data_IF_811903909639
#
_entry.id   IF_811903909639
#
_cell.length_a   1.000
_cell.length_b   1.000
_cell.length_c   1.000
_cell.angle_alpha   90.00
_cell.angle_beta   90.00
_cell.angle_gamma   90.00
#
_symmetry.space_group_name_H-M   'P 1'
#
loop_
_entity.id
_entity.type
_entity.pdbx_description
1 polymer ?
#
# COMPACT_ATOMS: atom_id res chain seq x y z
N UNK A 1 -39.64 -14.54 -0.87
CA UNK A 1 -38.82 -13.66 -0.32
C UNK A 1 -37.90 -14.93 0.09
N UNK A 2 -38.67 -15.83 0.69
CA UNK A 2 -37.00 -17.15 0.37
C UNK A 2 -36.97 -17.62 -1.20
N UNK A 3 -37.80 -17.68 -1.21
CA UNK A 3 -37.41 -18.39 -2.87
C UNK A 3 -36.21 -17.60 -3.56
N UNK A 4 -37.02 -16.33 -3.90
CA UNK A 4 -36.34 -15.23 -4.48
C UNK A 4 -34.18 -14.96 -4.21
N UNK A 5 -34.39 -15.28 -2.87
CA UNK A 5 -32.91 -15.58 -2.45
C UNK A 5 -32.03 -16.69 -2.70
N UNK A 6 -32.96 -17.89 -2.83
CA UNK A 6 -31.78 -18.44 -3.81
C UNK A 6 -31.62 -18.87 -4.54
N UNK A 7 -32.67 -18.41 -5.78
CA UNK A 7 -32.57 -17.76 -6.89
C UNK A 7 -31.08 -16.97 -7.06
N UNK A 8 -31.36 -15.50 -6.99
CA UNK A 8 -30.44 -14.55 -6.87
C UNK A 8 -29.15 -15.82 -6.13
N UNK A 9 -28.99 -16.46 -5.54
CA UNK A 9 -27.65 -16.94 -4.66
C UNK A 9 -27.00 -17.99 -5.48
N UNK A 10 -27.96 -18.71 -6.41
CA UNK A 10 -27.86 -19.70 -7.64
C UNK A 10 -27.03 -18.87 -8.68
N UNK A 11 -27.60 -17.72 -8.95
CA UNK A 11 -27.34 -17.07 -9.98
C UNK A 11 -25.78 -16.24 -10.34
N UNK A 12 -25.39 -15.60 -8.90
CA UNK A 12 -24.64 -15.18 -8.62
C UNK A 12 -22.94 -16.58 -8.40
N UNK A 13 -23.37 -17.34 -7.81
CA UNK A 13 -22.86 -18.52 -7.90
C UNK A 13 -22.20 -19.44 -9.07
N UNK A 14 -22.76 -19.63 -10.40
CA UNK A 14 -22.48 -19.45 -11.64
C UNK A 14 -21.24 -18.62 -12.19
N UNK A 15 -21.31 -17.36 -11.76
CA UNK A 15 -20.49 -16.04 -11.98
C UNK A 15 -19.05 -16.33 -11.36
N UNK A 16 -19.41 -17.40 -9.95
CA UNK A 16 -17.76 -17.23 -9.26
C UNK A 16 -17.42 -18.46 -9.64
N UNK A 17 -18.51 -20.00 -10.41
CA UNK A 17 -17.70 -21.20 -10.85
C UNK A 17 -16.96 -21.08 -11.60
N UNK A 18 -17.33 -19.65 -12.78
CA UNK A 18 -16.38 -19.68 -14.28
C UNK A 18 -15.06 -19.29 -14.08
N UNK A 19 -14.42 -18.57 -12.62
CA UNK A 19 -13.37 -17.74 -12.48
C UNK A 19 -12.59 -18.62 -12.39
N UNK A 20 -11.20 -18.50 -13.19
CA UNK A 20 -9.78 -19.02 -12.79
C UNK A 20 -10.00 -18.94 -10.99
N UNK A 21 -8.93 -19.87 -10.79
CA UNK A 21 -8.54 -20.22 -9.54
C UNK A 21 -8.20 -18.72 -8.70
N UNK A 22 -7.15 -18.15 -9.52
CA UNK A 22 -7.04 -16.90 -8.68
C UNK A 22 -7.78 -15.90 -9.01
N UNK A 23 -8.69 -15.75 -9.90
CA UNK A 23 -9.81 -14.40 -9.63
C UNK A 23 -10.41 -14.94 -8.49
N UNK A 24 -11.11 -16.20 -8.08
CA UNK A 24 -12.11 -16.86 -7.39
C UNK A 24 -11.32 -16.17 -5.71
N UNK A 25 -9.65 -16.72 -5.60
CA UNK A 25 -9.48 -16.31 -4.30
C UNK A 25 -8.92 -14.89 -4.44
N UNK A 26 -9.07 -13.73 -5.02
CA UNK A 26 -8.99 -12.60 -5.11
C UNK A 26 -10.66 -11.81 -4.80
N UNK A 27 -11.61 -12.98 -5.55
CA UNK A 27 -13.30 -12.73 -4.70
C UNK A 27 -13.18 -12.72 -4.00
N UNK A 28 -12.91 -13.95 -3.30
CA UNK A 28 -13.30 -14.28 -1.83
C UNK A 28 -12.16 -13.01 -0.81
N UNK A 29 -11.37 -12.30 -1.35
CA UNK A 29 -10.59 -11.47 -0.74
C UNK A 29 -11.90 -10.37 -0.35
N UNK A 30 -12.68 -10.02 -0.92
CA UNK A 30 -13.49 -9.17 -0.57
C UNK A 30 -14.27 -9.01 0.66
N UNK A 31 -14.75 -10.34 1.06
CA UNK A 31 -15.34 -10.67 1.73
C UNK A 31 -15.00 -10.45 3.43
N UNK A 32 -13.75 -10.70 3.25
CA UNK A 32 -13.17 -10.13 4.37
C UNK A 32 -13.44 -8.32 4.58
N UNK A 33 -14.01 -8.03 4.06
CA UNK A 33 -13.93 -6.37 4.30
C UNK A 33 -15.68 -6.44 5.08
N UNK A 34 -16.04 -5.41 5.84
CA UNK A 34 -17.40 -4.85 6.63
C UNK A 34 -18.14 -4.62 5.26
N UNK A 35 -19.71 -4.84 5.76
CA UNK A 35 -20.75 -4.25 4.43
C UNK A 35 -20.84 -3.01 4.34
N UNK A 36 -20.78 -2.73 3.07
CA UNK A 36 -21.04 -0.79 2.63
C UNK A 36 -19.74 -0.52 2.80
N UNK A 37 -18.68 -1.04 2.91
CA UNK A 37 -17.35 -0.59 3.39
C UNK A 37 -16.57 -0.18 2.04
N UNK A 38 -16.52 1.29 1.93
CA UNK A 38 -15.46 1.69 1.18
C UNK A 38 -14.35 1.10 1.17
N UNK A 39 -13.64 0.73 0.22
CA UNK A 39 -12.39 -0.12 0.03
C UNK A 39 -11.20 0.68 -0.86
N UNK A 40 -10.26 1.31 -0.74
CA UNK A 40 -9.38 1.69 -0.99
C UNK A 40 -8.49 0.59 -1.75
N UNK A 41 -8.53 0.82 -3.01
CA UNK A 41 -8.03 -0.06 -4.11
C UNK A 41 -6.96 -1.06 -3.78
N UNK A 42 -5.99 -0.47 -3.22
CA UNK A 42 -4.29 -0.39 -2.64
C UNK A 42 -4.75 -1.51 -1.63
N UNK A 43 -5.41 -1.37 -0.67
CA UNK A 43 -5.61 -2.34 0.27
C UNK A 43 -5.92 -3.64 0.01
N UNK A 44 -7.05 -3.84 -1.32
CA UNK A 44 -6.99 -5.44 -1.90
C UNK A 44 -5.92 -5.94 -3.08
N UNK A 45 -4.95 -4.80 -3.42
CA UNK A 45 -3.84 -5.08 -3.74
C UNK A 45 -2.75 -5.68 -2.77
N UNK A 46 -2.25 -5.05 -2.20
CA UNK A 46 -1.48 -5.62 -1.37
C UNK A 46 -1.69 -7.09 -0.21
N UNK A 47 -3.27 -7.06 -0.07
CA UNK A 47 -3.68 -7.74 0.49
C UNK A 47 -3.18 -9.30 -0.21
N UNK A 48 -3.75 -9.39 -2.00
CA UNK A 48 -3.51 -9.94 -3.15
C UNK A 48 -2.22 -10.52 -3.21
N UNK A 49 -0.85 -9.75 -3.36
CA UNK A 49 0.51 -9.16 -3.37
C UNK A 49 0.39 -10.20 -2.40
N UNK A 50 0.68 -9.84 -0.79
CA UNK A 50 0.88 -10.21 0.07
C UNK A 50 0.29 -11.93 0.12
N UNK A 51 -0.26 -12.28 -0.04
CA UNK A 51 -1.20 -13.77 -0.25
C UNK A 51 -0.29 -14.83 -1.17
N UNK A 52 0.17 -13.88 -2.29
CA UNK A 52 0.80 -14.72 -2.91
C UNK A 52 0.32 -14.83 -3.97
N UNK A 53 -1.31 -14.49 -4.42
CA UNK A 53 -1.56 -14.59 -5.74
C UNK A 53 -1.85 -14.28 -6.52
N UNK A 54 -0.78 -13.35 -6.90
CA UNK A 54 -0.54 -12.55 -7.87
C UNK A 54 0.66 -12.87 -8.24
N UNK A 55 1.22 -13.43 -9.81
CA UNK A 55 2.40 -13.86 -9.85
C UNK A 55 3.54 -13.08 -10.29
N UNK A 56 4.60 -13.84 -9.87
CA UNK A 56 5.49 -13.39 -10.51
C UNK A 56 6.04 -13.20 -11.89
N UNK A 57 6.33 -12.12 -12.64
CA UNK A 57 6.52 -12.34 -14.04
C UNK A 57 7.50 -10.53 -14.46
N UNK A 58 7.32 -10.86 -15.39
CA UNK A 58 7.92 -9.37 -16.20
C UNK A 58 7.34 -8.40 -15.84
N UNK A 59 5.96 -8.21 -15.44
CA UNK A 59 5.03 -7.06 -15.43
C UNK A 59 4.80 -7.06 -13.96
N UNK A 60 4.52 -5.47 -13.31
CA UNK A 60 4.83 -5.26 -12.12
C UNK A 60 3.58 -5.99 -11.47
N UNK A 61 3.39 -6.36 -9.90
CA UNK A 61 2.80 -7.17 -9.57
C UNK A 61 1.52 -6.38 -9.53
N UNK A 62 1.69 -5.30 -9.13
CA UNK A 62 0.56 -3.86 -9.04
C UNK A 62 0.04 -4.27 -10.20
N UNK A 63 0.65 -4.00 -11.68
CA UNK A 63 -0.10 -3.81 -12.43
C UNK A 63 -1.23 -4.89 -12.99
N UNK A 64 -0.75 -6.25 -13.04
CA UNK A 64 -1.13 -7.48 -12.59
C UNK A 64 -2.85 -7.73 -11.42
N UNK A 65 -2.33 -7.07 -10.61
CA UNK A 65 -3.12 -7.11 -9.23
C UNK A 65 -4.42 -5.94 -9.89
N UNK A 66 -4.40 -4.84 -10.25
CA UNK A 66 -5.21 -4.03 -11.00
C UNK A 66 -5.56 -4.20 -12.15
N UNK A 67 -5.57 -5.13 -13.23
CA UNK A 67 -5.83 -5.85 -14.04
C UNK A 67 -6.75 -6.89 -13.47
N UNK A 68 -6.67 -7.61 -12.50
CA UNK A 68 -7.40 -8.64 -11.55
C UNK A 68 -8.86 -7.87 -10.99
N UNK A 69 -8.83 -6.98 -10.31
CA UNK A 69 -9.53 -5.80 -9.80
C UNK A 69 -10.70 -5.62 -10.99
N UNK A 70 -9.63 -4.85 -12.12
CA UNK A 70 -10.71 -4.52 -13.56
C UNK A 70 -11.21 -5.74 -13.66
N UNK A 71 -11.15 -6.79 -13.85
CA UNK A 71 -12.18 -7.83 -13.96
C UNK A 71 -12.72 -8.56 -13.55
N UNK A 72 -12.89 -8.27 -11.89
CA UNK A 72 -14.19 -8.35 -11.23
C UNK A 72 -14.93 -6.51 -11.50
N UNK A 73 -14.68 -5.99 -11.78
CA UNK A 73 -15.14 -4.69 -12.01
C UNK A 73 -15.96 -5.11 -13.52
N UNK A 74 -15.66 -5.26 -14.66
CA UNK A 74 -16.31 -5.79 -15.65
C UNK A 74 -17.10 -6.92 -15.75
N UNK A 75 -17.16 -7.28 -14.79
CA UNK A 75 -18.40 -8.65 -14.29
C UNK A 75 -19.28 -8.17 -13.69
N UNK A 76 -19.59 -6.72 -13.01
CA UNK A 76 -20.19 -6.01 -12.26
C UNK A 76 -20.29 -6.72 -11.29
N UNK A 77 -19.14 -7.17 -10.19
CA UNK A 77 -18.77 -8.00 -8.89
C UNK A 77 -18.80 -7.17 -8.12
N UNK A 78 -17.79 -5.74 -8.73
CA UNK A 78 -16.96 -4.67 -7.76
C UNK A 78 -17.68 -3.38 -8.23
N UNK A 79 -18.17 -2.75 -7.36
CA UNK A 79 -18.72 -1.56 -7.53
C UNK A 79 -17.77 -0.75 -7.48
N UNK A 80 -17.32 0.56 -8.66
CA UNK A 80 -16.65 1.70 -8.25
C UNK A 80 -17.19 2.54 -7.60
N UNK A 81 -16.06 3.17 -6.86
CA UNK A 81 -17.16 4.51 -6.00
C UNK A 81 -16.43 5.59 -6.09
N UNK A 82 -14.83 5.61 -6.15
CA UNK A 82 -13.90 6.79 -6.72
C UNK A 82 -13.33 6.26 -8.07
N UNK A 83 -12.98 7.10 -8.76
CA UNK A 83 -12.27 7.04 -10.02
C UNK A 83 -11.48 8.10 -9.89
N UNK A 84 -10.09 7.89 -10.16
CA UNK A 84 -8.77 8.94 -10.44
C UNK A 84 -7.71 9.16 -11.57
N UNK A 85 -8.60 9.84 -12.32
CA UNK A 85 -7.61 9.56 -13.83
C UNK A 85 -7.87 7.98 -14.42
N UNK A 86 -9.17 7.63 -14.80
CA UNK A 86 -9.61 6.68 -15.42
C UNK A 86 -8.92 5.40 -14.55
N UNK A 87 -8.29 5.62 -13.30
CA UNK A 87 -7.92 4.42 -12.61
C UNK A 87 -8.71 4.47 -11.60
N UNK A 88 -9.34 3.25 -10.78
CA UNK A 88 -10.40 3.04 -9.78
C UNK A 88 -9.09 2.97 -8.27
N UNK A 89 -9.72 4.13 -7.29
CA UNK A 89 -9.22 4.22 -6.25
C UNK A 89 -9.96 4.05 -5.00
N UNK A 90 -11.13 4.09 -5.30
CA UNK A 90 -11.84 3.10 -4.12
C UNK A 90 -13.12 2.32 -4.71
N UNK A 91 -13.85 1.12 -4.09
CA UNK A 91 -14.59 0.27 -4.56
C UNK A 91 -15.22 -0.25 -3.51
N UNK A 92 -16.44 -0.78 -4.06
CA UNK A 92 -16.83 -1.40 -2.95
C UNK A 92 -17.82 -2.79 -3.34
N UNK A 93 -18.03 -3.57 -2.50
CA UNK A 93 -18.81 -5.12 -3.06
C UNK A 93 -19.75 -4.80 -2.39
N UNK A 94 -21.36 -4.87 -3.13
CA UNK A 94 -22.54 -5.34 -2.98
C UNK A 94 -22.49 -6.08 -2.19
N UNK A 95 -23.75 -6.28 -1.10
CA UNK A 95 -24.25 -7.14 -0.12
C UNK A 95 -24.58 -8.20 -0.27
N UNK A 96 -25.73 -9.14 -1.56
CA UNK A 96 -25.29 -10.29 -1.42
C UNK A 96 -24.15 -10.88 -2.46
N UNK A 97 -23.29 -9.86 -3.26
CA UNK A 97 -21.86 -10.55 -3.82
C UNK A 97 -21.19 -10.83 -2.48
N UNK A 98 -21.17 -9.62 -1.93
CA UNK A 98 -19.96 -10.35 -0.37
C UNK A 98 -20.80 -11.49 0.06
N UNK A 99 -22.16 -11.63 0.35
CA UNK A 99 -22.91 -12.92 1.13
C UNK A 99 -22.27 -13.87 0.53
N UNK A 100 -22.18 -13.78 -0.29
CA UNK A 100 -21.80 -15.25 -1.42
C UNK A 100 -19.89 -15.22 -1.37
N UNK A 101 -19.44 -14.56 -1.44
CA UNK A 101 -17.78 -14.55 -1.26
C UNK A 101 -17.86 -14.97 0.33
N UNK A 102 -18.50 -14.73 1.12
CA UNK A 102 -18.64 -15.17 2.73
C UNK A 102 -18.88 -16.77 2.72
N UNK A 103 -20.15 -16.98 1.97
CA UNK A 103 -20.72 -18.11 1.68
C UNK A 103 -19.64 -19.32 1.20
N UNK A 104 -18.69 -19.02 0.03
CA UNK A 104 -17.95 -19.52 -0.51
C UNK A 104 -16.10 -19.71 0.62
N UNK A 105 -16.29 -18.72 1.11
CA UNK A 105 -14.90 -18.78 1.79
C UNK A 105 -15.00 -19.73 2.90
N UNK A 106 -16.46 -19.97 3.64
CA UNK A 106 -16.50 -20.95 4.72
C UNK A 106 -16.61 -22.24 3.86
N UNK A 107 -16.96 -22.72 2.87
CA UNK A 107 -16.92 -24.02 2.05
C UNK A 107 -15.44 -24.45 2.02
N UNK A 108 -14.54 -23.23 1.92
CA UNK A 108 -13.13 -23.81 1.66
C UNK A 108 -12.26 -23.34 3.24
N UNK A 109 -12.72 -23.19 3.97
CA UNK A 109 -12.12 -22.64 5.26
C UNK A 109 -10.77 -21.46 4.62
N UNK A 110 -11.17 -20.80 3.62
CA UNK A 110 -10.47 -19.09 3.22
C UNK A 110 -10.22 -18.18 4.10
N UNK A 111 -11.03 -17.29 4.88
CA UNK A 111 -11.20 -16.44 5.90
C UNK A 111 -12.24 -16.79 7.29
N UNK A 112 -11.86 -16.41 8.43
CA UNK A 112 -12.80 -16.08 9.40
C UNK A 112 -12.98 -14.61 9.90
N UNK A 113 -14.33 -14.81 9.89
CA UNK A 113 -14.92 -13.15 10.52
C UNK A 113 -14.79 -13.05 12.17
N UNK A 114 -14.08 -12.94 13.31
CA UNK A 114 -14.18 -12.93 13.97
C UNK A 114 -15.76 -12.07 14.94
N UNK A 115 -16.53 -13.03 15.35
CA UNK A 115 -17.37 -12.54 15.94
C UNK A 115 -17.37 -12.71 17.45
N UNK A 116 -17.32 -11.75 18.36
CA UNK A 116 -17.25 -11.49 19.76
C UNK A 116 -17.90 -11.89 20.40
N UNK A 117 -19.40 -12.30 20.13
CA UNK A 117 -20.33 -13.46 20.33
C UNK A 117 -20.24 -15.03 20.13
N UNK A 118 -19.38 -15.21 19.33
CA UNK A 118 -18.77 -16.59 19.34
C UNK A 118 -17.37 -17.00 19.85
N UNK A 119 -17.30 -16.96 21.61
CA UNK A 119 -15.77 -17.38 22.11
C UNK A 119 -15.05 -18.20 21.90
N UNK A 120 -15.54 -18.50 20.04
CA UNK A 120 -14.57 -19.45 19.44
C UNK A 120 -13.91 -18.98 18.06
N UNK A 121 -13.05 -19.49 17.85
CA UNK A 121 -12.52 -18.96 16.34
C UNK A 121 -11.87 -19.88 15.41
N UNK A 122 -11.84 -20.00 14.41
CA UNK A 122 -11.66 -21.49 13.59
C UNK A 122 -9.86 -21.36 13.53
N UNK A 123 -9.52 -22.20 13.88
CA UNK A 123 -7.98 -23.12 13.82
C UNK A 123 -7.63 -23.44 12.36
N UNK A 124 -8.85 -23.67 11.22
CA UNK A 124 -8.84 -23.97 10.24
C UNK A 124 -8.24 -22.74 9.01
N UNK A 125 -8.53 -21.83 9.57
CA UNK A 125 -8.36 -20.28 8.89
C UNK A 125 -7.28 -19.84 8.66
N UNK A 126 -6.75 -19.43 7.76
CA UNK A 126 -5.47 -18.60 7.67
C UNK A 126 -5.48 -17.33 7.21
N UNK A 127 -6.26 -16.51 7.67
CA UNK A 127 -6.66 -15.39 7.50
C UNK A 127 -7.59 -14.68 8.23
N UNK A 128 -7.72 -13.80 9.19
CA UNK A 128 -9.01 -13.47 10.02
C UNK A 128 -9.60 -11.93 9.31
N UNK A 129 -10.42 -11.50 9.45
CA UNK A 129 -11.02 -10.31 9.67
C UNK A 129 -11.30 -9.89 10.94
N UNK A 130 -11.28 -8.50 11.69
CA UNK A 130 -11.96 -8.05 12.92
C UNK A 130 -12.59 -6.77 12.54
N UNK A 131 -14.03 -6.92 12.62
CA UNK A 131 -14.71 -5.75 12.34
C UNK A 131 -14.64 -4.77 13.35
N UNK A 132 -14.58 -5.42 14.83
CA UNK A 132 -14.89 -4.84 15.82
C UNK A 132 -14.03 -5.56 16.72
N UNK A 133 -13.93 -5.46 18.11
CA UNK A 133 -13.39 -5.80 19.44
C UNK A 133 -12.33 -6.44 19.26
N UNK A 134 -11.30 -6.22 18.68
CA UNK A 134 -9.90 -5.99 18.32
C UNK A 134 -8.99 -6.81 20.01
N UNK A 135 -9.34 -5.65 20.85
CA UNK A 135 -8.87 -6.25 22.39
C UNK A 135 -9.32 -7.15 22.66
N UNK A 136 -10.54 -7.89 22.32
CA UNK A 136 -10.95 -9.02 23.03
C UNK A 136 -10.50 -10.16 22.23
N UNK A 137 -10.35 -10.15 20.70
CA UNK A 137 -10.04 -10.84 19.90
C UNK A 137 -8.22 -10.78 19.94
N UNK A 138 -7.70 -9.78 20.44
CA UNK A 138 -6.42 -10.26 21.03
C UNK A 138 -6.00 -10.77 22.21
N UNK A 139 -7.06 -11.12 23.11
CA UNK A 139 -7.04 -11.89 24.39
C UNK A 139 -6.98 -12.57 24.23
N UNK A 140 -7.33 -13.52 23.13
CA UNK A 140 -7.98 -14.90 23.15
C UNK A 140 -6.33 -15.74 23.19
N UNK A 141 -6.20 -17.17 23.33
CA UNK A 141 -4.92 -17.81 23.01
C UNK A 141 -4.83 -18.00 21.56
N UNK A 142 -3.81 -17.27 20.52
CA UNK A 142 -3.97 -17.28 19.07
C UNK A 142 -2.17 -18.01 18.93
N UNK A 143 -2.08 -18.85 19.81
CA UNK A 143 -0.63 -19.54 19.89
C UNK A 143 -0.40 -20.87 18.78
N UNK A 144 -1.68 -21.30 18.59
CA UNK A 144 -2.19 -22.76 18.05
C UNK A 144 -2.06 -22.27 16.51
N UNK A 145 -2.53 -21.09 16.30
CA UNK A 145 -2.96 -20.58 15.18
C UNK A 145 -1.88 -20.34 13.78
N UNK A 146 -2.50 -21.02 12.86
CA UNK A 146 -1.43 -20.75 11.44
C UNK A 146 -1.32 -19.22 10.80
N UNK A 147 -1.80 -17.87 11.45
CA UNK A 147 -2.85 -17.61 10.75
C UNK A 147 -1.17 -16.75 9.67
N UNK A 148 -1.46 -16.31 8.39
CA UNK A 148 -0.96 -15.70 7.58
C UNK A 148 -1.30 -14.36 6.86
N UNK A 149 -2.27 -13.90 7.75
CA UNK A 149 -3.42 -12.45 7.26
C UNK A 149 -4.07 -12.42 8.07
N UNK A 150 -4.10 -10.79 8.61
CA UNK A 150 -4.65 -10.51 9.88
C UNK A 150 -5.05 -8.86 9.33
N UNK A 151 -6.58 -9.02 9.37
CA UNK A 151 -6.46 -7.50 8.97
C UNK A 151 -8.15 -6.43 10.32
N UNK A 152 -7.49 -6.03 10.94
CA UNK A 152 -8.01 -4.83 11.90
C UNK A 152 -8.89 -3.67 10.91
N UNK A 153 -10.41 -3.24 11.01
CA UNK A 153 -11.26 -2.32 10.72
C UNK A 153 -11.54 -1.66 11.80
N UNK A 154 -10.81 -1.56 13.11
CA UNK A 154 -11.24 -0.64 14.01
C UNK A 154 -9.70 -0.49 14.86
N UNK A 155 -9.75 0.42 15.68
CA UNK A 155 -8.38 1.01 16.04
C UNK A 155 -8.13 -0.19 17.34
N UNK A 156 -6.84 -0.71 17.25
CA UNK A 156 -6.49 -1.80 18.25
C UNK A 156 -4.97 -0.99 19.25
N UNK A 157 -5.78 -0.94 20.20
CA UNK A 157 -4.92 -0.76 21.43
C UNK A 157 -4.39 -2.05 22.00
N UNK A 158 -3.06 -2.87 21.57
CA UNK A 158 -3.08 -4.30 22.19
C UNK A 158 -1.91 -4.70 21.95
N UNK A 159 -1.15 -5.44 22.52
CA UNK A 159 0.37 -6.44 22.72
C UNK A 159 -0.38 -7.31 21.77
N UNK A 160 0.68 -7.58 20.37
CA UNK A 160 0.40 -8.68 19.25
C UNK A 160 1.69 -9.28 19.85
N UNK A 161 0.79 -10.69 20.77
CA UNK A 161 1.69 -12.26 21.12
C UNK A 161 1.06 -13.18 20.32
N UNK A 162 2.23 -14.28 19.65
CA UNK A 162 2.24 -15.36 19.83
C UNK A 162 1.89 -15.38 18.27
N UNK A 163 1.92 -14.68 17.16
CA UNK A 163 1.70 -14.66 15.76
C UNK A 163 2.44 -14.91 14.68
N UNK A 164 3.17 -15.66 15.49
CA UNK A 164 4.98 -15.77 14.72
C UNK A 164 4.14 -16.48 13.09
N UNK A 165 3.44 -17.04 12.64
CA UNK A 165 3.47 -17.25 11.25
C UNK A 165 2.70 -15.80 10.18
N UNK A 166 2.71 -15.15 11.22
CA UNK A 166 1.67 -13.68 10.38
C UNK A 166 3.21 -13.30 9.19
N UNK A 167 2.55 -12.94 8.10
CA UNK A 167 3.15 -12.57 6.98
C UNK A 167 2.61 -11.30 6.50
N UNK A 168 1.00 -10.69 7.01
CA UNK A 168 0.63 -9.56 6.19
C UNK A 168 -0.03 -9.18 7.30
N UNK A 169 -0.14 -7.88 7.93
CA UNK A 169 -1.13 -7.27 8.77
C UNK A 169 -1.21 -5.97 8.49
N UNK A 170 -2.62 -5.70 8.68
CA UNK A 170 -3.43 -4.80 7.71
C UNK A 170 -4.19 -3.59 9.06
N UNK A 171 -4.33 -2.48 9.55
CA UNK A 171 -4.43 -1.88 10.85
C UNK A 171 -5.06 -0.57 10.16
N UNK A 172 -6.50 -0.12 10.41
CA UNK A 172 -6.96 1.02 10.66
C UNK A 172 -7.13 1.99 11.64
N UNK A 173 -6.32 3.03 11.60
CA UNK A 173 -6.62 4.00 12.41
C UNK A 173 -5.83 3.89 14.19
N UNK A 174 -4.75 3.36 13.52
CA UNK A 174 -3.28 3.05 14.89
C UNK A 174 -2.67 3.91 14.66
N UNK A 175 -2.65 4.35 16.03
CA UNK A 175 -1.60 5.54 16.40
C UNK A 175 -0.01 4.78 16.82
N UNK A 176 -0.29 4.16 18.11
CA UNK A 176 0.89 3.77 18.64
C UNK A 176 1.15 2.36 18.35
N UNK A 177 2.12 1.44 17.59
CA UNK A 177 2.25 0.40 17.68
C UNK A 177 3.07 -0.07 19.01
N UNK A 178 2.34 -1.42 19.22
CA UNK A 178 3.17 -2.29 20.42
C UNK A 178 4.92 -2.10 20.30
N UNK A 179 5.61 -2.09 21.14
CA UNK A 179 7.27 -3.03 20.78
C UNK A 179 7.28 -4.76 20.37
N UNK A 180 6.06 -5.42 21.00
CA UNK A 180 5.38 -6.77 20.34
C UNK A 180 6.08 -6.84 18.95
N UNK A 181 5.34 -5.80 18.08
CA UNK A 181 5.59 -6.46 16.67
C UNK A 181 6.59 -7.04 16.01
N UNK A 182 8.23 -6.17 16.60
CA UNK A 182 9.17 -6.86 16.50
C UNK A 182 9.62 -8.35 16.23
N UNK A 183 8.20 -8.90 17.47
CA UNK A 183 8.52 -10.92 18.01
C UNK A 183 7.41 -11.16 16.44
N UNK A 184 6.97 -10.60 15.49
CA UNK A 184 6.86 -11.15 14.31
C UNK A 184 7.75 -10.98 12.80
N UNK A 185 8.42 -12.36 12.98
CA UNK A 185 9.68 -12.44 12.44
C UNK A 185 9.35 -12.81 11.21
N UNK A 186 8.22 -13.48 11.07
CA UNK A 186 8.10 -13.34 9.31
C UNK A 186 7.28 -12.61 8.84
N UNK A 187 6.90 -11.75 8.98
CA UNK A 187 5.93 -10.33 8.90
C UNK A 187 6.79 -10.11 7.16
N UNK A 188 6.53 -9.92 6.30
CA UNK A 188 6.23 -9.63 5.08
C UNK A 188 6.11 -7.76 4.31
N UNK A 189 4.78 -7.36 5.14
CA UNK A 189 4.17 -6.69 4.88
C UNK A 189 3.26 -5.38 6.29
N UNK A 190 3.82 -4.55 6.51
CA UNK A 190 2.97 -3.89 7.16
C UNK A 190 2.03 -2.68 6.11
N UNK A 191 0.76 -2.61 6.34
CA UNK A 191 -0.38 -1.63 5.82
C UNK A 191 -1.09 -1.26 7.21
N UNK A 192 -1.22 0.25 7.31
CA UNK A 192 -2.11 1.46 8.17
C UNK A 192 -2.09 2.38 7.35
N UNK A 193 -3.51 2.25 7.29
CA UNK A 193 -4.53 3.11 7.12
C UNK A 193 -5.52 3.79 8.10
N UNK A 194 -4.42 5.28 8.16
CA UNK A 194 -5.66 6.07 8.49
C UNK A 194 -5.86 7.35 8.34
N UNK A 195 -7.45 7.53 8.34
CA UNK A 195 -8.22 8.42 8.02
C UNK A 195 -7.39 10.35 8.59
N UNK A 196 -7.66 11.18 7.59
CA UNK A 196 -7.30 12.56 8.05
C UNK A 196 -6.34 12.94 8.08
N UNK A 197 -4.79 12.07 7.72
CA UNK A 197 -3.42 12.46 7.93
C UNK A 197 -3.09 12.16 8.85
N UNK A 198 -3.65 11.06 10.26
CA UNK A 198 -3.28 11.42 10.92
C UNK A 198 -1.44 9.77 11.21
N UNK A 199 -0.79 10.48 11.54
CA UNK A 199 0.64 9.28 11.16
C UNK A 199 0.67 8.34 12.54
N UNK A 200 1.03 6.84 12.38
CA UNK A 200 1.31 6.02 13.80
C UNK A 200 2.30 6.83 13.98
N UNK A 201 3.13 5.32 14.98
CA UNK A 201 4.31 5.77 15.91
C UNK A 201 4.97 4.52 15.81
N UNK A 202 5.85 4.15 15.03
CA UNK A 202 6.51 2.89 14.65
C UNK A 202 7.47 2.48 16.06
N UNK A 203 7.78 1.33 16.47
CA UNK A 203 8.40 0.86 17.88
C UNK A 203 10.13 1.19 17.03
N UNK A 204 11.00 1.14 17.78
CA UNK A 204 12.19 0.90 17.28
C UNK A 204 12.70 -0.67 16.90
N UNK A 205 11.98 -1.48 17.74
CA UNK A 205 11.96 -2.64 17.39
C UNK A 205 11.13 -3.18 15.92
N UNK A 206 10.73 -2.24 15.32
CA UNK A 206 10.04 -2.31 13.69
C UNK A 206 11.63 -2.63 12.98
N UNK A 207 12.49 -1.70 13.18
CA UNK A 207 13.61 -2.72 12.33
C UNK A 207 14.39 -3.98 12.75
N UNK A 208 13.95 -5.13 13.56
CA UNK A 208 14.15 -5.90 13.60
C UNK A 208 13.14 -6.82 13.08
N UNK A 209 12.64 -6.63 12.17
CA UNK A 209 11.46 -7.42 11.38
C UNK A 209 12.45 -7.06 9.66
N UNK A 210 13.68 -8.11 9.51
CA UNK A 210 14.53 -8.40 8.03
C UNK A 210 13.67 -8.98 7.39
N UNK A 211 12.49 -9.55 7.16
CA UNK A 211 11.74 -10.56 6.29
C UNK A 211 10.68 -9.19 5.80
N UNK A 212 10.46 -7.61 6.37
CA UNK A 212 9.51 -6.91 5.67
C UNK A 212 10.38 -6.52 4.50
N UNK A 213 8.81 -6.83 3.50
CA UNK A 213 9.22 -6.24 2.05
C UNK A 213 8.02 -4.80 2.06
N UNK A 214 7.38 -5.07 2.28
CA UNK A 214 6.51 -3.61 2.05
C UNK A 214 6.42 -2.76 3.62
N UNK A 215 6.65 -1.77 3.49
CA UNK A 215 6.13 -0.72 4.74
C UNK A 215 5.45 0.11 4.04
N UNK A 216 3.94 0.12 4.52
CA UNK A 216 3.04 1.33 3.67
C UNK A 216 2.00 1.70 5.08
N UNK A 217 3.03 2.65 5.58
CA UNK A 217 2.28 3.11 6.74
C UNK A 217 2.69 5.01 6.81
N UNK A 218 1.83 6.05 6.96
CA UNK A 218 1.90 7.32 6.79
C UNK A 218 2.77 7.15 8.94
N UNK A 219 3.81 7.78 8.97
CA UNK A 219 4.66 7.73 10.58
C UNK A 219 5.16 8.64 11.14
N UNK A 220 4.86 9.09 12.03
CA UNK A 220 5.63 10.36 12.52
C UNK A 220 6.64 10.66 12.93
N UNK A 221 7.47 9.90 13.46
CA UNK A 221 8.71 9.49 13.38
C UNK A 221 9.59 8.64 12.88
N UNK A 222 11.04 9.22 12.80
CA UNK A 222 12.03 8.35 11.71
C UNK A 222 12.12 6.83 12.60
N UNK A 223 12.02 6.30 11.49
CA UNK A 223 12.40 4.78 11.83
C UNK A 223 14.10 4.27 12.04
N UNK A 224 14.55 4.22 13.11
CA UNK A 224 15.84 4.30 13.16
C UNK A 224 16.40 2.68 13.41
N UNK A 225 17.90 3.26 12.63
CA UNK A 225 18.16 1.89 12.00
C UNK A 225 17.10 0.96 10.68
N UNK A 226 16.15 2.11 10.00
CA UNK A 226 15.62 1.78 8.70
C UNK A 226 16.47 0.65 7.62
N UNK A 227 18.03 1.11 7.63
CA UNK A 227 18.70 0.49 6.43
C UNK A 227 18.96 -1.26 7.15
N UNK A 228 18.65 -1.92 7.95
CA UNK A 228 18.64 -3.16 8.70
C UNK A 228 18.00 -4.13 7.79
N UNK A 229 16.37 -2.89 7.52
CA UNK A 229 15.27 -3.89 6.71
C UNK A 229 15.76 -4.02 4.94
N UNK A 230 16.89 -4.72 4.64
CA UNK A 230 17.64 -4.90 3.85
C UNK A 230 16.58 -5.99 2.69
N UNK A 231 15.42 -6.89 3.08
CA UNK A 231 14.57 -6.97 2.41
C UNK A 231 13.51 -6.18 2.04
N UNK A 232 13.82 -4.75 2.22
CA UNK A 232 12.26 -4.02 1.94
C UNK A 232 12.50 -3.32 0.40
N UNK A 233 11.26 -3.80 -0.29
CA UNK A 233 10.51 -3.50 -2.02
C UNK A 233 10.25 -2.16 -1.97
N UNK A 234 9.42 -2.00 -1.09
CA UNK A 234 8.02 -0.98 -1.05
C UNK A 234 8.21 0.01 0.30
N UNK A 235 8.59 1.12 0.11
CA UNK A 235 8.81 2.06 1.45
C UNK A 235 7.62 3.56 1.66
N UNK A 236 6.59 3.33 1.97
CA UNK A 236 5.77 4.87 1.55
C UNK A 236 4.82 5.11 2.92
N UNK A 237 4.70 6.68 2.97
CA UNK A 237 4.09 7.38 4.23
C UNK A 237 5.49 7.61 5.14
N UNK A 238 6.66 7.86 4.59
CA UNK A 238 7.81 8.81 5.01
C UNK A 238 7.72 10.47 4.91
N UNK A 239 7.87 10.92 6.06
CA UNK A 239 8.10 11.94 5.60
C UNK A 239 9.39 12.59 4.59
N UNK A 240 9.73 13.69 3.78
CA UNK A 240 11.14 13.88 3.54
C UNK A 240 12.11 14.53 4.83
N UNK A 241 11.38 14.53 5.72
CA UNK A 241 12.54 14.98 6.61
C UNK A 241 13.16 14.37 7.33
N UNK A 242 12.43 13.24 7.79
CA UNK A 242 13.07 12.01 8.12
C UNK A 242 13.90 11.40 7.45
N UNK A 243 14.13 11.33 6.39
CA UNK A 243 14.71 10.11 5.17
C UNK A 243 15.90 11.22 5.64
N UNK A 244 16.60 12.38 5.83
CA UNK A 244 17.50 13.28 5.67
C UNK A 244 18.14 12.29 6.15
N UNK A 245 18.47 12.04 7.22
CA UNK A 245 19.82 11.28 8.07
C UNK A 245 20.16 9.76 8.34
N UNK A 246 18.62 9.30 6.78
CA UNK A 246 18.89 7.98 6.32
C UNK A 246 20.21 8.17 5.66
N UNK A 247 20.99 6.29 5.76
CA UNK A 247 21.94 6.07 5.12
C UNK A 247 21.51 4.93 4.33
N UNK A 248 20.86 4.80 2.80
CA UNK A 248 19.69 4.18 2.27
C UNK A 248 20.84 2.76 1.53
N UNK A 249 21.94 2.64 1.66
CA UNK A 249 23.31 2.16 1.28
C UNK A 249 22.85 0.36 0.76
N UNK A 250 22.00 0.22 2.31
CA UNK A 250 21.72 -1.11 2.54
C UNK A 250 20.36 -1.48 1.97
N UNK A 251 19.70 -0.25 1.87
CA UNK A 251 18.30 -0.90 1.15
C UNK A 251 18.10 -1.20 -0.06
N UNK A 252 19.03 -2.12 -0.31
CA UNK A 252 19.85 -2.69 -2.25
C UNK A 252 18.03 -3.02 -2.66
N UNK A 253 17.32 -3.64 -2.12
CA UNK A 253 16.53 -4.43 -2.52
C UNK A 253 14.77 -3.08 -2.98
N UNK A 254 14.81 -2.46 -2.38
CA UNK A 254 14.43 -0.94 -2.23
C UNK A 254 13.92 -0.36 -3.79
N UNK A 255 12.97 -0.77 -4.58
CA UNK A 255 12.42 -0.49 -5.62
C UNK A 255 11.06 0.67 -5.66
N UNK A 256 10.30 0.98 -4.86
CA UNK A 256 9.21 1.84 -4.44
C UNK A 256 9.53 2.84 -3.38
N UNK A 257 9.52 3.82 -3.46
CA UNK A 257 9.73 5.24 -1.96
C UNK A 257 8.57 6.04 -2.30
N UNK A 258 7.93 6.19 -1.74
CA UNK A 258 6.74 7.45 -1.52
C UNK A 258 7.00 8.01 -0.57
N UNK A 259 6.97 9.50 0.19
CA UNK A 259 7.68 10.54 0.39
C UNK A 259 6.87 11.34 0.86
N UNK A 260 6.24 11.94 1.66
CA UNK A 260 5.23 13.11 1.56
C UNK A 260 5.95 14.41 2.33
N UNK A 261 5.18 15.69 2.41
CA UNK A 261 5.33 16.57 3.64
C UNK A 261 6.76 17.14 3.60
N UNK A 262 7.23 17.77 2.16
CA UNK A 262 8.39 18.62 1.50
C UNK A 262 8.31 20.00 2.15
N UNK A 263 8.09 20.24 3.59
CA UNK A 263 8.53 21.27 4.76
C UNK A 263 9.30 21.96 4.40
N UNK A 264 10.78 21.74 4.27
CA UNK A 264 12.48 21.76 5.11
C UNK A 264 13.50 21.58 3.94
N UNK A 265 14.16 23.02 3.35
CA UNK A 265 15.47 22.23 3.00
C UNK A 265 16.34 21.46 3.37
N UNK A 266 15.98 20.13 2.73
CA UNK A 266 16.68 19.26 3.62
C UNK A 266 17.64 18.01 2.25
N UNK A 267 18.91 18.06 2.01
CA UNK A 267 19.21 17.39 1.08
C UNK A 267 18.73 15.74 1.14
N UNK A 268 17.84 15.73 -0.15
CA UNK A 268 17.31 14.52 -0.34
C UNK A 268 18.75 13.10 -1.23
N UNK A 269 20.01 13.51 -1.44
CA UNK A 269 20.75 13.29 -2.02
C UNK A 269 21.06 11.75 -1.99
N UNK A 270 20.61 11.39 -0.67
CA UNK A 270 20.93 10.01 -0.41
C UNK A 270 20.06 8.84 -0.92
N UNK A 271 18.89 9.48 -1.71
CA UNK A 271 18.29 8.51 -2.59
C UNK A 271 18.64 8.36 -4.14
N UNK A 272 19.53 8.81 -4.30
CA UNK A 272 20.95 8.72 -5.84
C UNK A 272 21.56 7.55 -5.14
N UNK A 273 21.69 7.46 -4.42
CA UNK A 273 22.62 5.76 -3.54
C UNK A 273 21.57 4.76 -3.88
N UNK A 274 20.28 4.42 -3.81
CA UNK A 274 19.47 3.24 -3.91
C UNK A 274 19.82 3.08 -5.71
N UNK A 275 20.38 1.60 -5.63
CA UNK A 275 20.82 1.00 -6.85
C UNK A 275 19.69 0.47 -7.38
N UNK A 276 18.47 0.10 -6.70
CA UNK A 276 16.98 -0.67 -7.45
C UNK A 276 15.96 0.11 -7.84
N UNK A 277 16.37 1.60 -6.86
CA UNK A 277 14.94 2.59 -6.67
C UNK A 277 14.39 2.12 -8.38
N UNK A 278 13.03 2.17 -8.64
CA UNK A 278 12.63 2.22 -9.79
C UNK A 278 11.34 2.91 -10.10
N UNK A 279 10.88 3.36 -8.37
CA UNK A 279 9.70 4.26 -8.80
C UNK A 279 9.70 5.15 -7.68
N UNK A 280 9.51 6.45 -7.50
CA UNK A 280 9.69 7.59 -6.75
C UNK A 280 8.58 8.15 -6.59
N UNK A 281 7.83 8.55 -5.84
CA UNK A 281 6.84 9.19 -5.30
C UNK A 281 7.34 10.09 -4.15
N UNK A 282 6.91 11.77 -4.57
CA UNK A 282 7.17 12.76 -4.20
C UNK A 282 5.81 13.94 -3.69
N UNK A 283 5.14 13.63 -3.03
CA UNK A 283 4.00 14.45 -2.27
C UNK A 283 4.47 15.72 -1.52
N UNK A 284 3.57 16.98 -2.14
CA UNK A 284 4.03 18.18 -1.30
C UNK A 284 3.29 19.04 -0.77
N UNK A 285 3.23 18.83 0.56
CA UNK A 285 1.85 19.89 1.05
C UNK A 285 2.55 21.17 1.67
N UNK A 286 1.80 21.99 0.92
CA UNK A 286 2.72 23.24 0.54
C UNK A 286 1.92 24.35 1.63
N UNK A 287 2.81 24.29 2.63
CA UNK A 287 2.44 25.61 3.77
C UNK A 287 3.28 26.22 3.70
N UNK A 288 3.04 27.45 2.69
CA UNK A 288 4.25 28.70 2.56
C UNK A 288 5.52 28.88 3.73
N UNK A 289 6.97 28.48 2.92
CA UNK A 289 7.85 29.46 2.50
C UNK A 289 9.20 28.68 1.93
N UNK A 290 9.67 29.35 1.21
CA UNK A 290 11.29 29.60 0.10
C UNK A 290 12.12 28.06 0.90
N UNK A 291 12.06 27.79 -0.59
CA UNK A 291 13.11 26.12 -0.38
C UNK A 291 14.42 26.60 -0.87
N UNK A 292 15.43 25.92 -0.03
CA UNK A 292 16.96 26.12 -1.00
C UNK A 292 17.27 25.30 -2.19
N UNK A 293 18.33 25.31 -2.70
CA UNK A 293 18.82 24.28 -3.69
C UNK A 293 19.29 22.87 -3.58
N UNK A 294 18.79 21.90 -3.81
CA UNK A 294 19.12 20.00 -3.91
C UNK A 294 19.69 19.59 -5.14
N UNK A 295 21.04 19.56 -5.51
CA UNK A 295 21.44 18.88 -6.48
C UNK A 295 20.70 18.55 -7.49
N UNK A 296 20.24 17.53 -6.52
CA UNK A 296 19.48 16.12 -7.63
C UNK A 296 17.95 16.37 -8.07
N UNK A 297 17.08 17.14 -7.20
CA UNK A 297 16.11 17.34 -7.46
C UNK A 297 15.96 18.63 -6.76
N UNK A 298 16.04 20.32 -7.21
CA UNK A 298 15.87 20.97 -6.46
C UNK A 298 14.18 21.51 -6.53
N UNK A 299 13.23 21.69 -5.86
CA UNK A 299 12.36 22.59 -6.08
C UNK A 299 12.64 23.70 -4.87
N UNK A 300 13.52 25.16 -6.23
CA UNK A 300 13.68 26.31 -5.74
C UNK A 300 11.98 27.44 -5.48
N UNK A 301 11.10 26.32 -4.80
CA UNK A 301 9.92 27.38 -4.72
C UNK A 301 9.07 27.32 -5.85
N UNK A 302 9.76 27.86 -7.37
CA UNK A 302 9.28 27.43 -8.82
C UNK A 302 9.74 26.28 -9.69
N UNK A 303 11.05 26.14 -9.27
CA UNK A 303 11.86 25.17 -10.34
C UNK A 303 12.89 23.62 -9.64
N UNK A 304 12.19 23.03 -10.33
CA UNK A 304 12.49 21.27 -10.11
C UNK A 304 14.05 21.43 -11.29
N UNK A 305 15.05 20.62 -10.47
CA UNK A 305 15.96 20.38 -11.45
C UNK A 305 16.69 19.31 -10.41
N UNK A 306 17.15 18.46 -11.96
CA UNK A 306 18.12 16.81 -11.93
C UNK A 306 19.34 17.26 -12.19
N UNK A 307 20.13 17.10 -11.44
CA UNK A 307 21.69 16.96 -11.48
C UNK A 307 21.92 15.79 -12.77
N UNK A 308 23.24 15.82 -13.48
CA UNK A 308 24.12 14.43 -14.25
C UNK A 308 23.97 13.50 -13.24
N UNK A 309 23.63 12.30 -13.61
CA UNK A 309 24.00 10.72 -13.30
C UNK A 309 23.30 10.79 -11.86
N UNK A 310 22.14 11.54 -12.02
CA UNK A 310 21.28 10.99 -10.48
C UNK A 310 20.07 10.19 -11.71
N UNK A 311 19.58 9.10 -10.11
CA UNK A 311 18.75 8.20 -10.77
C UNK A 311 18.34 7.38 -12.15
N UNK A 312 19.70 6.71 -11.82
CA UNK A 312 20.38 5.98 -13.10
C UNK A 312 19.65 5.28 -13.51
N UNK A 313 18.56 4.25 -12.17
CA UNK A 313 17.54 3.20 -12.61
C UNK A 313 16.22 3.67 -12.46
N UNK A 314 15.84 4.54 -12.64
CA UNK A 314 14.20 5.65 -11.79
C UNK A 314 13.79 4.91 -13.24
N UNK A 315 12.38 4.69 -13.58
CA UNK A 315 11.43 4.23 -14.30
C UNK A 315 10.34 5.08 -14.32
N UNK A 316 9.98 5.09 -12.93
CA UNK A 316 8.64 5.86 -12.91
C UNK A 316 8.82 7.37 -11.83
N UNK A 317 8.53 8.14 -12.10
CA UNK A 317 8.36 9.54 -11.55
C UNK A 317 7.35 10.33 -11.26
N UNK A 318 6.86 10.09 -9.94
CA UNK A 318 5.20 10.53 -10.18
C UNK A 318 5.52 12.16 -8.70
N UNK A 319 5.36 12.94 -9.38
CA UNK A 319 5.25 14.40 -8.55
C UNK A 319 3.69 14.83 -8.47
N UNK A 320 3.42 15.03 -6.88
CA UNK A 320 1.79 15.64 -6.18
C UNK A 320 2.28 16.71 -5.38
N UNK A 321 1.03 17.42 -6.04
CA UNK A 321 0.73 18.26 -4.81
C UNK A 321 1.65 20.07 -5.31
N UNK A 322 2.75 20.06 -6.18
CA UNK A 322 3.20 21.01 -6.29
C UNK A 322 2.57 22.49 -6.83
N UNK A 323 2.44 23.05 -6.02
CA UNK A 323 1.06 24.25 -6.07
C UNK A 323 2.33 25.27 -6.70
N UNK A 324 3.43 25.61 -6.34
CA UNK A 324 4.30 26.57 -6.70
C UNK A 324 5.46 26.03 -8.26
N UNK A 325 5.87 25.04 -8.46
CA UNK A 325 6.29 24.67 -9.61
C UNK A 325 6.24 25.35 -11.05
N UNK A 326 6.98 26.28 -11.17
CA UNK A 326 6.91 26.55 -12.62
C UNK A 326 7.45 26.41 -13.71
N UNK A 327 8.86 25.88 -13.35
CA UNK A 327 9.95 24.94 -14.29
C UNK A 327 10.75 23.71 -14.27
N UNK A 328 10.74 23.18 -14.59
CA UNK A 328 11.80 22.12 -14.86
C UNK A 328 13.08 21.90 -15.84
N UNK A 329 13.87 21.77 -15.03
CA UNK A 329 15.13 21.47 -15.39
C UNK A 329 15.24 19.82 -15.44
N UNK A 330 16.31 19.68 -16.53
CA UNK A 330 16.16 17.88 -16.23
C UNK A 330 17.97 17.95 -17.02
N UNK A 331 18.56 17.89 -16.63
CA UNK A 331 20.29 17.85 -16.95
C UNK A 331 20.33 16.46 -18.00
N UNK A 332 21.56 16.61 -18.65
CA UNK A 332 21.32 15.57 -19.93
C UNK A 332 21.61 14.52 -20.10
N UNK A 333 22.46 13.82 -18.52
CA UNK A 333 22.21 12.39 -18.42
C UNK A 333 21.63 12.21 -16.83
N UNK A 334 20.61 12.88 -16.80
CA UNK A 334 19.74 12.73 -15.59
C UNK A 334 18.51 11.32 -15.96
N UNK A 335 18.22 10.81 -14.87
CA UNK A 335 16.69 9.34 -15.43
C UNK A 335 16.90 8.82 -17.07
N UNK A 336 18.09 8.13 -17.38
CA UNK A 336 17.93 7.49 -18.73
C UNK A 336 17.61 7.03 -18.41
N UNK A 337 16.63 6.40 -17.36
CA UNK A 337 15.55 5.11 -17.88
C UNK A 337 14.49 5.28 -17.72
N UNK A 338 14.06 6.20 -18.07
CA UNK A 338 12.27 6.98 -17.20
C UNK A 338 11.51 6.14 -18.47
N UNK A 339 10.36 5.31 -17.99
CA UNK A 339 9.36 4.80 -18.85
C UNK A 339 7.88 6.02 -18.42
N UNK A 340 7.74 6.31 -17.61
CA UNK A 340 6.62 7.04 -16.79
C UNK A 340 6.88 8.20 -16.14
N UNK A 341 6.25 9.28 -16.28
CA UNK A 341 6.11 10.37 -15.15
C UNK A 341 4.31 10.49 -14.96
N UNK A 342 4.41 10.82 -13.75
CA UNK A 342 3.10 11.39 -13.17
C UNK A 342 2.96 12.96 -12.60
N UNK A 343 2.79 13.34 -13.05
CA UNK A 343 2.67 14.96 -12.74
C UNK A 343 0.79 15.41 -12.50
N UNK A 344 0.59 15.71 -11.10
CA UNK A 344 -0.59 15.76 -10.14
C UNK A 344 -0.90 16.92 -10.05
N UNK A 345 -2.13 17.57 -9.37
CA UNK A 345 -2.19 19.08 -8.81
C UNK A 345 -0.72 20.09 -8.78
N UNK A 346 -0.26 20.16 -9.92
CA UNK A 346 0.76 20.67 -10.40
C UNK A 346 0.60 22.51 -11.13
N UNK A 347 -0.67 23.08 -10.80
CA UNK A 347 -0.89 23.30 -11.56
C UNK A 347 -0.22 24.98 -12.47
N UNK A 348 1.06 25.36 -12.00
CA UNK A 348 1.95 26.48 -12.25
C UNK A 348 3.22 25.62 -13.61
N UNK A 349 2.96 24.14 -13.16
CA UNK A 349 4.32 24.00 -14.28
C UNK A 349 4.41 23.70 -15.56
N UNK A 350 4.66 24.46 -16.28
CA UNK A 350 3.89 25.21 -17.52
C UNK A 350 4.99 24.12 -18.59
N UNK A 351 5.59 23.65 -18.50
CA UNK A 351 6.28 22.61 -19.37
C UNK A 351 7.22 21.70 -18.77
N UNK A 352 7.19 20.40 -19.19
CA UNK A 352 8.13 18.94 -19.30
C UNK A 352 9.27 19.52 -19.79
N UNK A 353 10.52 18.44 -19.22
CA UNK A 353 11.38 18.84 -20.21
C UNK A 353 11.44 17.54 -21.47
N UNK A 354 11.87 18.23 -22.35
CA UNK A 354 11.69 17.78 -23.86
C UNK A 354 11.75 16.02 -23.75
N UNK A 355 12.81 15.63 -23.57
CA UNK A 355 13.01 14.24 -23.29
C UNK A 355 12.07 13.03 -22.25
N UNK A 356 11.36 14.22 -21.38
CA UNK A 356 9.87 13.44 -20.65
C UNK A 356 9.24 13.59 -21.59
N UNK A 357 9.10 13.93 -22.71
CA UNK A 357 7.57 14.50 -23.62
C UNK A 357 7.18 12.75 -23.85
N UNK A 358 8.16 11.78 -24.45
CA UNK A 358 7.91 10.66 -24.99
C UNK A 358 7.44 9.54 -23.62
N UNK A 359 7.99 9.93 -22.44
CA UNK A 359 7.44 8.80 -21.56
C UNK A 359 5.83 8.96 -21.13
N UNK A 360 5.68 7.83 -20.78
CA UNK A 360 4.14 7.47 -20.22
C UNK A 360 3.54 8.19 -19.44
N UNK A 361 2.16 9.25 -19.67
CA UNK A 361 1.89 9.77 -18.79
C UNK A 361 1.04 8.88 -17.89
N UNK A 362 2.08 8.60 -17.09
CA UNK A 362 1.60 7.84 -15.66
C UNK A 362 0.36 8.38 -15.16
N UNK A 363 -0.83 7.97 -15.00
CA UNK A 363 -2.09 8.11 -14.72
C UNK A 363 -1.75 8.06 -12.67
N UNK A 364 -1.95 9.02 -12.38
CA UNK A 364 -1.81 8.82 -10.61
C UNK A 364 -2.09 7.24 -10.16
N UNK A 365 -0.89 6.91 -9.72
CA UNK A 365 -0.82 5.41 -8.88
C UNK A 365 -0.60 5.82 -7.25
N UNK A 366 -1.83 6.11 -6.48
CA UNK A 366 -1.55 6.89 -5.58
C UNK A 366 -2.26 6.60 -4.05
N UNK A 367 -1.22 6.26 -2.76
CA UNK A 367 -1.35 6.54 -1.82
C UNK A 367 -1.82 5.80 -0.28
#
# INVERSE_FOLDING_TARGET
MKDDSIEISYILSLSYNDFPTVLKQCFLCFGIFPEDHVICDENIVWLWMAEGFIPNGEERMEDVAEGFLNQLIRRSLIQVVHTFWEKVTECRIHDLRRNLAVQKALEVNFFDIYDPRKHSISSLCLRHAIHDQGKSYLSLDLSNLKLRSIMFFNPVFCQMRSLYHLKFLSLIGIHDFPSSIGNLKNLQTIRVLNRYGYSCQLPPETADLINLRHLVAPYSKPLKRINKLTSLQVLQGIHCDQWKDVDPVDLVNLLKLSMYDIKKSHSLNNISSLKNLSTLTLFCEDDEISFPALEFLTYEGKKITCCNNSFCQLEFLHLDDLQNAERWHLATSAMPQIKGLGIHDCPKLKNIPKRMEDAERLKRTHL
#
